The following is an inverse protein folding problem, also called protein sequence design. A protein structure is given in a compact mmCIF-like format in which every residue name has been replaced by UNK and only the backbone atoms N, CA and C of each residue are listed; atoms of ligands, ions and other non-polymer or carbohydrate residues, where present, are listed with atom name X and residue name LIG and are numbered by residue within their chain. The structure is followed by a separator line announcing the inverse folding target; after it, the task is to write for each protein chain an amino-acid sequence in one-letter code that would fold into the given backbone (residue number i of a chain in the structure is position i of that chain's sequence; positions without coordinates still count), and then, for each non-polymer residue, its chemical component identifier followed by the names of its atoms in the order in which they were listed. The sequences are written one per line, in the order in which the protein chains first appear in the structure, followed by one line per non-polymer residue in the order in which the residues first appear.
data_IF_971903875232
#
_entry.id   IF_971903875232
#
_cell.length_a   1.000
_cell.length_b   1.000
_cell.length_c   1.000
_cell.angle_alpha   90.00
_cell.angle_beta   90.00
_cell.angle_gamma   90.00
#
_symmetry.space_group_name_H-M   'P 1'
#
loop_
_entity.id
_entity.type
_entity.pdbx_description
1 polymer ?
#
# COMPACT_ATOMS: atom_id res chain seq x y z
N UNK A 1 -6.90 28.56 12.31
CA UNK A 1 -6.99 27.80 10.87
C UNK A 1 -6.75 28.26 9.76
N UNK A 2 -6.21 26.51 9.11
CA UNK A 2 -5.88 26.83 7.69
C UNK A 2 -7.33 26.45 6.91
N UNK A 3 -7.60 27.30 5.91
CA UNK A 3 -8.70 27.55 5.15
C UNK A 3 -8.50 26.66 3.70
N UNK A 4 -8.60 25.48 4.06
CA UNK A 4 -8.24 23.97 2.99
C UNK A 4 -9.45 24.37 1.81
N UNK A 5 -8.62 24.97 0.66
CA UNK A 5 -9.43 25.34 -0.27
C UNK A 5 -10.46 24.43 -0.75
N UNK A 6 -11.43 24.80 -1.41
CA UNK A 6 -12.91 24.34 -2.14
C UNK A 6 -12.41 22.87 -2.78
N UNK A 7 -13.14 21.95 -3.13
CA UNK A 7 -12.81 20.79 -3.57
C UNK A 7 -12.66 21.45 -5.11
N UNK A 8 -12.87 22.84 -6.11
CA UNK A 8 -12.52 23.32 -7.12
C UNK A 8 -10.99 23.54 -7.54
N UNK A 9 -11.20 23.94 -6.39
CA UNK A 9 -9.47 24.83 -6.06
C UNK A 9 -8.35 24.01 -6.57
N UNK A 10 -8.61 22.63 -5.66
CA UNK A 10 -7.89 21.68 -5.54
C UNK A 10 -7.76 21.27 -7.05
N UNK A 11 -8.57 20.76 -7.57
CA UNK A 11 -8.92 20.38 -8.90
C UNK A 11 -8.24 21.49 -9.89
N UNK A 12 -8.54 22.68 -9.93
CA UNK A 12 -7.49 23.09 -10.81
C UNK A 12 -6.21 23.51 -10.70
N UNK A 13 -5.96 23.80 -9.09
CA UNK A 13 -4.28 22.94 -8.94
C UNK A 13 -3.82 22.18 -9.48
N UNK A 14 -4.26 20.46 -9.54
CA UNK A 14 -3.85 19.32 -9.77
C UNK A 14 -3.99 19.33 -11.65
N UNK A 15 -4.96 20.03 -12.46
CA UNK A 15 -4.64 20.52 -13.98
C UNK A 15 -3.76 21.16 -14.27
N UNK A 16 -3.12 22.54 -13.31
CA UNK A 16 -2.25 22.91 -13.78
C UNK A 16 -0.76 22.36 -13.31
N UNK A 17 -0.56 21.23 -12.48
CA UNK A 17 0.46 20.33 -12.42
C UNK A 17 0.42 19.09 -12.92
N UNK A 18 0.17 19.28 -14.17
CA UNK A 18 0.15 18.04 -15.33
C UNK A 18 -0.82 16.85 -14.65
N UNK A 19 -1.93 17.04 -13.77
CA UNK A 19 -2.89 16.08 -13.75
C UNK A 19 -3.52 16.14 -15.23
N UNK A 20 -3.70 14.87 -15.92
CA UNK A 20 -4.56 14.79 -17.47
C UNK A 20 -5.37 13.92 -16.57
N UNK A 21 -6.84 14.09 -17.07
CA UNK A 21 -8.35 12.99 -16.95
C UNK A 21 -8.58 12.58 -18.11
N UNK A 22 -7.85 12.44 -18.82
CA UNK A 22 -7.65 11.25 -19.99
C UNK A 22 -6.77 9.94 -19.81
N UNK A 23 -7.49 9.32 -19.84
CA UNK A 23 -6.98 7.48 -19.56
C UNK A 23 -5.78 7.26 -20.67
N UNK A 24 -5.68 7.98 -21.77
CA UNK A 24 -5.12 7.95 -22.75
C UNK A 24 -3.64 7.51 -22.58
N UNK A 25 -3.08 7.87 -21.09
CA UNK A 25 -1.66 7.52 -20.83
C UNK A 25 -1.89 6.64 -19.68
N UNK A 26 -3.06 6.05 -19.32
CA UNK A 26 -3.20 5.34 -18.27
C UNK A 26 -3.11 3.71 -18.92
N UNK A 27 -1.85 2.88 -18.76
CA UNK A 27 -1.94 1.37 -18.71
C UNK A 27 -2.21 0.76 -17.55
N UNK A 28 -2.43 -0.46 -17.82
CA UNK A 28 -2.34 -1.49 -16.82
C UNK A 28 -0.85 -2.36 -16.95
N UNK A 29 -0.07 -2.11 -17.64
CA UNK A 29 1.14 -2.40 -17.88
C UNK A 29 1.81 -1.61 -16.48
N UNK A 30 2.62 -2.88 -15.74
CA UNK A 30 3.31 -2.58 -14.72
C UNK A 30 4.37 -1.73 -14.98
N UNK A 31 4.54 -0.72 -14.45
CA UNK A 31 6.58 -0.02 -15.10
C UNK A 31 6.98 -0.48 -13.74
N UNK A 32 8.02 -1.72 -14.40
CA UNK A 32 9.09 -1.89 -13.10
C UNK A 32 9.94 -0.80 -12.62
N UNK A 33 10.10 -0.81 -11.34
CA UNK A 33 11.33 0.09 -10.53
C UNK A 33 12.13 -0.86 -9.94
N UNK A 34 13.37 -0.28 -9.64
CA UNK A 34 14.66 -0.45 -8.72
C UNK A 34 13.98 -0.20 -7.35
N UNK A 35 14.03 -1.16 -6.35
CA UNK A 35 13.96 -0.99 -5.46
C UNK A 35 14.87 -0.30 -4.77
N UNK A 36 14.71 0.58 -4.02
CA UNK A 36 15.55 2.33 -2.96
C UNK A 36 16.61 0.93 -1.99
N UNK A 37 18.16 1.68 -2.31
CA UNK A 37 18.68 0.64 -1.41
C UNK A 37 18.06 0.46 -0.09
N UNK A 38 17.62 1.47 0.76
CA UNK A 38 17.11 1.40 2.35
C UNK A 38 16.14 0.96 2.49
N UNK A 39 15.25 0.89 1.09
CA UNK A 39 13.48 -0.01 1.21
C UNK A 39 13.78 -1.56 1.13
N UNK A 40 14.68 -1.70 0.23
CA UNK A 40 15.33 -3.59 -0.16
C UNK A 40 14.92 -4.44 1.42
N UNK A 41 15.40 -4.34 2.36
CA UNK A 41 15.04 -5.05 3.75
C UNK A 41 14.19 -5.23 3.69
N UNK A 42 12.68 -4.08 3.96
CA UNK A 42 11.54 -3.86 3.90
C UNK A 42 10.76 -5.07 2.92
N UNK A 43 11.28 -4.68 1.50
CA UNK A 43 10.63 -5.33 0.70
C UNK A 43 11.13 -6.68 0.81
N UNK A 44 12.42 -7.46 1.09
CA UNK A 44 12.31 -8.89 0.92
C UNK A 44 11.61 -9.53 2.22
N UNK A 45 11.19 -8.76 3.57
CA UNK A 45 10.43 -9.22 4.34
C UNK A 45 9.31 -9.16 3.69
N UNK A 46 8.83 -8.74 2.83
CA UNK A 46 7.22 -8.62 2.41
C UNK A 46 7.09 -9.75 1.30
N UNK A 47 8.36 -10.47 0.62
CA UNK A 47 8.10 -11.17 -0.21
C UNK A 47 8.56 -12.45 0.41
N UNK A 48 9.03 -12.74 1.13
CA UNK A 48 8.99 -13.81 2.04
C UNK A 48 7.91 -13.90 2.91
N UNK A 49 6.76 -12.80 3.54
CA UNK A 49 5.23 -12.94 3.79
C UNK A 49 4.65 -13.66 2.78
N UNK A 50 4.72 -13.05 1.16
CA UNK A 50 3.99 -13.20 0.24
C UNK A 50 3.91 -14.60 -0.38
N UNK A 51 5.30 -15.19 -0.62
CA UNK A 51 5.71 -16.24 -0.63
C UNK A 51 5.20 -17.38 0.21
N UNK A 52 4.79 -17.19 0.78
CA UNK A 52 4.36 -18.05 2.52
C UNK A 52 2.74 -18.15 2.27
N UNK A 53 2.48 -16.39 1.89
CA UNK A 53 0.64 -16.28 1.69
C UNK A 53 0.31 -17.54 0.41
N UNK A 54 1.14 -17.06 -0.62
CA UNK A 54 0.95 -18.46 -1.76
C UNK A 54 1.24 -19.99 -1.65
N UNK A 55 1.78 -20.33 -0.51
CA UNK A 55 1.71 -21.76 -0.11
C UNK A 55 0.50 -22.26 0.08
N UNK A 56 -0.42 -21.17 0.48
CA UNK A 56 -1.74 -21.73 0.96
C UNK A 56 -3.12 -21.38 0.05
N UNK A 57 -2.54 -19.93 -0.72
CA UNK A 57 -3.26 -19.92 -1.61
C UNK A 57 -2.72 -19.66 -3.21
N UNK A 58 -1.97 -20.58 -3.59
CA UNK A 58 -1.57 -20.56 -5.34
C UNK A 58 -2.10 -19.79 -6.01
N UNK A 59 -3.85 -19.79 -6.45
CA UNK A 59 -4.23 -18.82 -7.41
C UNK A 59 -4.05 -17.87 -7.37
N UNK A 60 -3.24 -17.35 -6.43
CA UNK A 60 -3.70 -15.76 -5.96
C UNK A 60 -2.68 -14.90 -7.02
N UNK A 61 -3.22 -13.82 -7.32
CA UNK A 61 -2.11 -12.75 -8.31
C UNK A 61 -2.38 -11.39 -7.12
N UNK A 62 -1.06 -11.11 -6.96
CA UNK A 62 -0.87 -9.21 -6.59
C UNK A 62 -1.94 -8.45 -7.39
N UNK A 63 -2.12 -8.71 -8.78
CA UNK A 63 -2.98 -7.74 -9.34
C UNK A 63 -5.00 -7.72 -9.36
N UNK A 64 -5.08 -8.71 -8.21
CA UNK A 64 -6.27 -8.55 -7.95
C UNK A 64 -6.75 -7.82 -6.47
N UNK A 65 -7.16 -6.87 -6.10
CA UNK A 65 -7.80 -5.69 -5.31
C UNK A 65 -8.01 -7.33 -4.25
N UNK A 66 -8.65 -8.10 -4.25
CA UNK A 66 -9.34 -9.17 -3.18
C UNK A 66 -8.28 -9.84 -2.77
N UNK A 67 -7.01 -9.93 -3.68
CA UNK A 67 -5.74 -11.13 -2.98
C UNK A 67 -4.81 -9.58 -1.93
N UNK A 68 -5.02 -8.63 -2.65
CA UNK A 68 -3.92 -7.24 -1.89
C UNK A 68 -5.01 -7.12 -0.56
N UNK A 69 -6.54 -7.31 -0.62
CA UNK A 69 -7.04 -7.13 0.99
C UNK A 69 -6.85 -8.50 1.87
N UNK A 70 -6.86 -10.06 1.32
CA UNK A 70 -6.47 -11.02 2.13
C UNK A 70 -4.80 -10.74 2.81
N UNK A 71 -4.07 -10.79 1.73
CA UNK A 71 -2.64 -10.39 2.07
C UNK A 71 -2.26 -9.56 2.77
N UNK A 72 -3.09 -8.10 3.21
CA UNK A 72 -3.16 -6.97 3.81
C UNK A 72 -3.60 -7.71 5.38
N UNK A 73 -4.34 -8.74 5.20
CA UNK A 73 -4.94 -9.23 6.68
C UNK A 73 -3.91 -9.97 6.86
N UNK A 74 -3.67 -11.04 6.47
CA UNK A 74 -2.29 -12.30 6.70
C UNK A 74 -0.73 -11.04 7.04
N UNK A 75 -0.81 -10.33 6.57
CA UNK A 75 0.26 -9.55 7.05
C UNK A 75 0.35 -8.61 8.22
N UNK A 76 -1.17 -8.08 8.55
CA UNK A 76 -1.42 -7.10 9.75
C UNK A 76 -1.23 -8.39 10.84
N UNK A 77 -1.95 -9.67 10.44
CA UNK A 77 -2.19 -10.90 11.83
C UNK A 77 -0.47 -11.24 12.30
N UNK A 78 0.14 -11.43 11.34
CA UNK A 78 1.35 -12.16 11.56
C UNK A 78 2.71 -11.03 12.06
N UNK A 79 1.98 -10.04 11.83
CA UNK A 79 3.21 -8.69 12.80
C UNK A 79 2.55 -8.54 13.77
N UNK A 80 3.57 -8.65 15.10
CA UNK A 80 3.82 -8.57 16.40
C UNK A 80 3.46 -7.23 16.79
N UNK A 81 2.26 -6.61 17.19
CA UNK A 81 2.09 -4.99 17.29
C UNK A 81 0.88 -5.28 18.90
N UNK A 82 0.23 -4.46 19.03
CA UNK A 82 -0.72 -4.29 20.28
C UNK A 82 -1.64 -5.31 19.24
N UNK A 83 -2.38 -6.11 19.99
CA UNK A 83 -3.29 -6.69 19.54
C UNK A 83 -4.86 -5.89 20.55
N UNK A 84 -5.80 -5.91 19.86
CA UNK A 84 -7.01 -6.10 20.97
C UNK A 84 -7.51 -7.32 21.73
N UNK A 85 -8.37 -6.93 22.47
CA UNK A 85 -8.46 -8.13 23.27
C UNK A 85 -9.10 -9.49 22.87
N UNK A 86 -9.38 -9.33 21.42
CA UNK A 86 -10.04 -10.29 21.08
C UNK A 86 -8.65 -11.18 20.54
N UNK A 87 -7.39 -10.69 20.36
CA UNK A 87 -6.47 -10.94 19.43
C UNK A 87 -6.02 -10.73 18.41
N UNK A 88 -6.41 -9.72 17.75
CA UNK A 88 -6.57 -9.50 16.48
C UNK A 88 -5.97 -8.08 16.43
N UNK A 89 -4.88 -7.21 15.40
CA UNK A 89 -4.35 -6.72 15.45
C UNK A 89 -4.94 -5.20 15.23
N UNK A 90 -4.66 -4.62 16.64
CA UNK A 90 -5.45 -2.84 15.93
C UNK A 90 -5.39 -2.07 14.84
N UNK A 91 -6.35 -1.50 14.28
CA UNK A 91 -5.81 -0.46 13.28
C UNK A 91 -4.70 0.15 13.08
N UNK A 92 -4.16 0.87 14.44
CA UNK A 92 -3.44 1.29 14.82
C UNK A 92 -1.95 0.93 14.33
N UNK A 93 -1.88 -0.70 14.79
CA UNK A 93 -0.46 -1.40 14.20
C UNK A 93 -0.85 -1.82 12.96
N UNK A 94 -1.76 -1.71 11.86
CA UNK A 94 -2.18 -2.25 10.90
C UNK A 94 -1.42 -0.30 9.81
N UNK A 95 -1.94 0.44 10.41
CA UNK A 95 -0.90 2.11 10.48
C UNK A 95 -0.13 2.42 10.76
N UNK A 96 0.26 2.10 11.93
CA UNK A 96 2.21 2.24 11.94
C UNK A 96 3.04 1.35 11.00
N UNK A 97 2.53 0.18 10.40
CA UNK A 97 3.21 -0.71 9.40
C UNK A 97 3.24 0.25 8.27
N UNK A 98 1.83 0.38 8.05
CA UNK A 98 1.61 1.09 6.52
C UNK A 98 2.43 2.63 6.85
N UNK A 99 2.54 3.41 7.43
CA UNK A 99 3.30 4.37 7.80
C UNK A 99 5.00 4.17 7.90
N UNK A 100 5.30 3.06 8.85
CA UNK A 100 6.42 2.49 8.33
C UNK A 100 6.87 2.18 6.98
N UNK A 101 5.93 2.73 5.89
CA UNK A 101 6.09 2.00 4.36
C UNK A 101 6.07 3.02 3.51
N UNK A 102 4.97 3.92 3.87
CA UNK A 102 5.27 5.49 3.35
C UNK A 102 6.13 6.36 3.74
N UNK A 103 6.71 6.69 4.73
CA UNK A 103 7.99 7.46 5.19
C UNK A 103 9.61 7.10 4.75
N UNK A 104 9.10 5.92 3.85
CA UNK A 104 10.12 5.83 3.61
C UNK A 104 10.80 6.14 1.86
N UNK A 105 9.37 6.28 1.38
CA UNK A 105 9.73 7.06 -0.18
C UNK A 105 8.06 7.46 -0.59
N UNK A 106 7.44 9.04 -0.39
CA UNK A 106 7.43 9.97 -0.92
C UNK A 106 7.88 10.84 -0.04
#
# INVERSE_FOLDING_TARGET
MVKRGTAEEKRRYSEKNSFNDDDTDVDDTPIPRDILDHTKGKYDVQMELWFEFKTTHPEVTPHSLKTLKHFTEFMANSIKGVLDPNGKPTVQTIRNYFRCLSLAGI
#
